data_IF_607037547526
#
_entry.id   IF_607037547526
#
_cell.length_a   1.000
_cell.length_b   1.000
_cell.length_c   1.000
_cell.angle_alpha   90.00
_cell.angle_beta   90.00
_cell.angle_gamma   90.00
#
_symmetry.space_group_name_H-M   'P 1'
#
loop_
_entity.id
_entity.type
_entity.pdbx_description
1 polymer ?
#
# COMPACT_ATOMS: atom_id res chain seq x y z
N UNK A 1 31.35 23.63 41.61
CA UNK A 1 31.37 24.10 40.10
C UNK A 1 29.58 23.21 40.11
N UNK A 2 28.70 24.25 39.23
CA UNK A 2 27.14 23.97 39.24
C UNK A 2 27.07 23.81 38.13
N UNK A 3 26.79 22.63 37.59
CA UNK A 3 26.40 21.97 36.15
C UNK A 3 25.01 22.15 36.26
N UNK A 4 25.11 23.95 35.17
CA UNK A 4 23.76 23.85 34.45
C UNK A 4 23.40 23.19 33.39
N UNK A 5 22.77 21.84 33.53
CA UNK A 5 21.62 21.01 32.32
C UNK A 5 20.79 21.61 31.97
N UNK A 6 21.75 22.51 30.75
CA UNK A 6 20.72 23.25 29.75
C UNK A 6 19.28 21.99 29.28
N UNK A 7 18.31 22.72 29.86
CA UNK A 7 17.20 22.77 29.12
C UNK A 7 16.68 22.29 27.57
N UNK A 8 16.38 21.36 27.00
CA UNK A 8 16.23 21.20 25.86
C UNK A 8 14.83 20.71 25.56
N UNK A 9 14.08 21.62 24.42
CA UNK A 9 12.99 21.36 23.92
C UNK A 9 12.92 20.27 22.88
N UNK A 10 12.46 19.13 22.52
CA UNK A 10 12.30 18.13 21.64
C UNK A 10 10.95 19.20 20.95
N UNK A 11 10.73 19.26 19.99
CA UNK A 11 9.21 19.93 19.46
C UNK A 11 9.20 18.81 18.01
N UNK A 12 8.52 17.78 18.79
CA UNK A 12 8.06 16.84 17.35
C UNK A 12 6.52 17.68 16.50
N UNK A 13 7.21 17.83 15.29
CA UNK A 13 6.18 18.24 14.45
C UNK A 13 5.22 16.99 14.17
N UNK A 14 4.02 17.58 14.26
CA UNK A 14 2.96 15.88 13.92
C UNK A 14 3.00 16.05 12.59
N UNK A 15 3.87 15.01 12.09
CA UNK A 15 3.63 14.84 10.67
C UNK A 15 2.61 14.97 9.57
N UNK A 16 3.08 15.40 8.59
CA UNK A 16 1.44 15.55 7.46
C UNK A 16 1.33 14.11 7.09
N UNK A 17 -0.07 14.02 7.29
CA UNK A 17 -0.31 12.41 6.36
C UNK A 17 -1.42 12.75 5.21
N UNK A 18 -0.62 12.02 3.94
CA UNK A 18 -1.83 12.41 3.04
C UNK A 18 -1.82 11.07 2.42
N UNK A 19 -3.76 10.98 1.96
CA UNK A 19 -4.12 10.02 1.49
C UNK A 19 -3.56 9.88 -0.57
N UNK A 20 -3.01 9.31 -0.74
CA UNK A 20 -2.39 9.21 -1.73
C UNK A 20 -3.33 8.10 -2.94
N UNK A 21 -4.27 7.49 -2.08
CA UNK A 21 -5.67 6.96 -3.12
C UNK A 21 -6.82 7.41 -2.96
N UNK A 22 -7.76 7.44 -3.39
CA UNK A 22 -9.49 7.73 -3.27
C UNK A 22 -9.85 6.71 -2.95
N UNK A 23 -9.50 5.43 -2.92
CA UNK A 23 -10.20 3.89 -2.75
C UNK A 23 -10.00 3.92 -1.38
N UNK A 24 -10.85 3.44 -0.67
CA UNK A 24 -10.93 2.12 0.70
C UNK A 24 -10.98 1.34 0.65
N UNK A 25 -9.88 0.32 1.16
CA UNK A 25 -9.95 -1.05 1.32
C UNK A 25 -10.46 -1.69 2.61
N UNK A 26 -11.14 -2.76 2.90
CA UNK A 26 -11.35 -3.30 3.99
C UNK A 26 -10.19 -3.71 5.03
N UNK A 27 -10.05 -3.22 6.22
CA UNK A 27 -9.76 -2.94 7.03
C UNK A 27 -9.25 -4.95 7.63
N UNK A 28 -8.07 -5.79 7.58
CA UNK A 28 -8.16 -7.00 8.13
C UNK A 28 -8.46 -7.36 9.65
N UNK A 29 -7.94 -6.12 10.44
CA UNK A 29 -8.26 -6.20 11.73
C UNK A 29 -9.64 -5.59 12.19
N UNK A 30 -10.43 -4.61 11.59
CA UNK A 30 -11.86 -4.13 11.78
C UNK A 30 -12.51 -4.72 10.59
N UNK A 31 -12.51 -4.60 9.75
CA UNK A 31 -13.53 -5.13 8.59
C UNK A 31 -14.07 -4.16 8.00
N UNK A 32 -13.87 -2.73 8.45
CA UNK A 32 -14.44 -1.59 7.85
C UNK A 32 -13.68 -0.81 6.59
N UNK A 33 -14.41 -0.51 5.50
CA UNK A 33 -13.37 -0.09 3.99
C UNK A 33 -12.98 1.87 4.30
N UNK A 34 -11.60 1.35 5.25
CA UNK A 34 -11.10 2.51 6.14
C UNK A 34 -9.70 2.47 5.93
N UNK A 35 -9.00 1.37 5.45
CA UNK A 35 -7.60 1.66 4.65
C UNK A 35 -6.68 2.15 3.64
N UNK A 36 -6.28 3.22 3.50
CA UNK A 36 -5.60 3.87 2.13
C UNK A 36 -4.42 4.11 2.22
N UNK A 37 -3.54 3.92 0.99
CA UNK A 37 -2.09 4.34 0.56
C UNK A 37 -2.03 5.61 1.47
N UNK A 38 -1.45 5.87 2.48
CA UNK A 38 -0.87 7.44 3.00
C UNK A 38 0.40 7.22 3.24
N UNK A 39 0.75 8.42 2.55
CA UNK A 39 2.23 9.08 2.57
C UNK A 39 1.89 9.95 3.89
N UNK A 40 2.88 9.69 4.95
CA UNK A 40 3.71 10.33 6.10
C UNK A 40 4.93 10.81 6.13
N UNK A 41 4.99 12.04 6.66
CA UNK A 41 6.27 13.00 6.43
C UNK A 41 6.39 13.21 8.34
N UNK A 42 7.54 12.59 8.94
CA UNK A 42 7.76 13.06 10.23
C UNK A 42 8.99 14.22 10.23
N UNK A 43 8.98 15.15 11.08
CA UNK A 43 10.23 15.82 11.01
C UNK A 43 10.94 16.19 12.57
N UNK A 44 11.88 15.45 12.49
CA UNK A 44 12.50 15.93 14.07
C UNK A 44 13.23 17.19 14.38
N UNK A 45 13.27 17.85 14.86
CA UNK A 45 14.09 19.06 15.17
C UNK A 45 14.22 19.23 16.49
N UNK A 46 15.54 19.55 16.91
CA UNK A 46 16.32 20.15 17.74
C UNK A 46 17.31 20.90 17.52
N UNK A 47 17.40 21.51 18.77
CA UNK A 47 18.08 23.22 18.27
C UNK A 47 18.29 23.93 17.51
N UNK A 48 16.57 24.07 16.90
CA UNK A 48 16.52 24.51 15.53
C UNK A 48 17.26 24.22 14.00
N UNK A 49 17.84 23.01 14.86
CA UNK A 49 18.26 22.20 13.23
C UNK A 49 17.36 20.46 13.29
N UNK A 50 17.33 20.76 11.97
CA UNK A 50 16.39 19.23 11.40
C UNK A 50 17.57 18.24 11.84
N UNK A 51 17.08 17.69 12.33
CA UNK A 51 18.17 15.96 12.70
C UNK A 51 17.62 14.75 11.99
N UNK A 52 16.22 14.72 11.52
CA UNK A 52 16.17 13.52 10.59
C UNK A 52 14.69 13.90 9.41
N UNK A 53 14.66 13.45 8.79
CA UNK A 53 12.97 13.37 7.90
C UNK A 53 12.81 12.31 7.55
N UNK A 54 11.99 11.53 8.33
CA UNK A 54 11.41 10.10 7.61
C UNK A 54 10.37 10.48 7.27
N UNK A 55 10.19 9.77 5.85
CA UNK A 55 8.74 9.94 4.98
C UNK A 55 8.77 8.42 4.47
N UNK A 56 7.47 7.76 4.74
CA UNK A 56 6.78 6.61 4.93
C UNK A 56 5.14 6.38 3.76
N UNK A 57 5.65 5.87 3.25
CA UNK A 57 4.29 4.73 2.41
C UNK A 57 3.70 3.97 3.08
N UNK A 58 2.79 3.67 3.34
CA UNK A 58 2.38 3.07 3.62
C UNK A 58 0.60 2.86 3.72
N UNK A 59 -0.06 1.67 3.76
CA UNK A 59 -1.74 1.14 4.14
C UNK A 59 -1.27 1.81 5.19
N UNK A 60 -3.02 2.46 6.02
CA UNK A 60 -2.98 3.08 7.29
C UNK A 60 -4.59 2.64 7.33
N UNK A 61 -5.27 1.78 7.97
CA UNK A 61 -6.54 1.98 8.40
C UNK A 61 -7.01 3.41 9.84
N UNK A 62 -7.87 4.09 8.82
CA UNK A 62 -8.42 5.53 9.55
C UNK A 62 -9.08 4.95 11.01
N UNK A 63 -9.79 3.86 11.03
CA UNK A 63 -10.28 3.30 12.23
C UNK A 63 -9.39 3.10 13.21
N UNK A 64 -8.91 1.87 13.39
CA UNK A 64 -8.04 1.16 14.14
C UNK A 64 -6.14 1.24 13.87
N UNK A 65 -6.09 1.87 13.40
CA UNK A 65 -5.03 2.70 12.82
C UNK A 65 -3.48 1.31 12.61
N UNK A 66 -4.19 0.28 12.14
CA UNK A 66 -3.42 -0.58 11.60
C UNK A 66 -2.59 -0.01 10.14
N UNK A 67 -1.50 -0.69 10.27
CA UNK A 67 -0.62 -0.05 8.98
C UNK A 67 -0.22 -1.58 8.70
N UNK A 68 0.52 -1.60 7.57
CA UNK A 68 1.54 -2.47 6.57
C UNK A 68 1.89 -1.94 5.38
N UNK A 69 3.08 -2.40 4.63
CA UNK A 69 3.64 -1.93 3.46
C UNK A 69 2.76 -2.34 2.40
N UNK A 70 2.30 -3.27 2.39
CA UNK A 70 1.52 -3.81 1.14
C UNK A 70 0.34 -4.14 1.58
N UNK A 71 -0.85 -3.78 0.58
CA UNK A 71 -2.07 -4.13 0.87
C UNK A 71 -2.51 -5.75 1.17
N UNK A 72 -3.51 -5.97 2.06
CA UNK A 72 -3.43 -7.76 2.51
C UNK A 72 -4.29 -8.00 1.26
N UNK A 73 -3.74 -8.43 0.65
CA UNK A 73 -4.54 -9.39 -0.63
C UNK A 73 -5.69 -10.34 -0.13
N UNK A 74 -6.43 -9.66 -0.35
CA UNK A 74 -7.94 -10.80 0.00
C UNK A 74 -8.28 -11.98 -0.76
N UNK A 75 -7.95 -12.95 -0.91
CA UNK A 75 -8.45 -13.66 -1.60
C UNK A 75 -9.33 -13.47 -2.39
N UNK A 76 -10.32 -12.91 -2.05
CA UNK A 76 -11.14 -12.40 -2.99
C UNK A 76 -10.91 -11.24 -4.49
N UNK A 77 -10.34 -10.76 -3.99
CA UNK A 77 -9.64 -10.06 -5.67
C UNK A 77 -8.63 -10.85 -6.93
N UNK A 78 -8.74 -11.77 -6.36
CA UNK A 78 -7.80 -13.11 -7.51
C UNK A 78 -8.86 -13.67 -7.96
N UNK A 79 -9.69 -13.58 -8.32
CA UNK A 79 -11.22 -14.01 -8.63
C UNK A 79 -11.83 -13.12 -9.80
N UNK A 80 -11.47 -11.50 -9.76
CA UNK A 80 -12.18 -10.29 -10.54
C UNK A 80 -11.02 -10.27 -12.04
N UNK A 81 -9.32 -10.43 -11.57
CA UNK A 81 -8.65 -10.68 -12.34
C UNK A 81 -7.95 -11.95 -12.73
N UNK A 82 -8.82 -12.64 -13.00
CA UNK A 82 -8.91 -14.40 -13.33
C UNK A 82 -9.78 -14.35 -14.24
N UNK A 83 -11.15 -13.48 -14.27
CA UNK A 83 -12.00 -13.42 -14.95
C UNK A 83 -12.07 -12.63 -16.02
N UNK A 84 -11.59 -11.86 -16.40
CA UNK A 84 -10.94 -11.20 -17.74
C UNK A 84 -9.51 -11.95 -18.72
N UNK A 85 -9.19 -12.98 -17.58
CA UNK A 85 -7.91 -13.55 -18.28
C UNK A 85 -8.29 -14.74 -18.87
N UNK A 86 -9.99 -15.22 -19.05
CA UNK A 86 -10.25 -16.53 -19.10
C UNK A 86 -11.47 -16.42 -20.74
N UNK A 87 -11.09 -15.03 -21.57
CA UNK A 87 -12.35 -15.48 -22.57
C UNK A 87 -10.98 -15.26 -23.74
N UNK A 88 -10.03 -15.54 -24.05
CA UNK A 88 -9.18 -15.42 -25.05
C UNK A 88 -8.80 -16.60 -25.42
N UNK A 89 -8.91 -17.52 -24.80
CA UNK A 89 -8.35 -18.92 -25.46
C UNK A 89 -9.70 -19.70 -25.92
N UNK A 90 -11.21 -19.48 -26.20
CA UNK A 90 -12.21 -20.31 -26.32
C UNK A 90 -12.02 -20.47 -27.71
N UNK A 91 -11.45 -19.50 -28.91
CA UNK A 91 -11.35 -19.41 -30.08
C UNK A 91 -10.33 -19.89 -30.88
N UNK A 92 -9.93 -21.36 -30.66
CA UNK A 92 -8.64 -21.71 -31.21
C UNK A 92 -9.79 -22.78 -32.45
N UNK A 93 -9.26 -21.66 -33.69
CA UNK A 93 -9.72 -22.95 -34.77
C UNK A 93 -9.17 -24.25 -34.63
N UNK A 94 -10.36 -25.00 -35.54
CA UNK A 94 -9.57 -26.52 -35.77
C UNK A 94 -8.61 -26.59 -36.53
N UNK A 95 -6.79 -27.82 -36.29
CA UNK A 95 -6.12 -27.72 -36.70
C UNK A 95 -6.64 -28.50 -38.16
N UNK A 96 -6.00 -27.97 -39.19
CA UNK A 96 -6.35 -28.85 -40.51
C UNK A 96 -5.77 -29.85 -40.94
N UNK A 97 -7.04 -31.22 -40.87
CA UNK A 97 -6.22 -32.12 -41.47
C UNK A 97 -5.63 -32.23 -42.75
N UNK A 98 -4.33 -33.00 -42.66
CA UNK A 98 -4.13 -33.75 -44.25
C UNK A 98 -4.57 -34.57 -44.64
N UNK A 99 -4.89 -34.57 -46.26
CA UNK A 99 -5.18 -36.11 -46.57
C UNK A 99 -4.62 -36.72 -47.19
N UNK A 100 -4.20 -37.64 -46.39
CA UNK A 100 -3.15 -39.03 -47.12
C UNK A 100 -3.75 -39.48 -48.45
N UNK A 101 -2.81 -38.99 -49.49
CA UNK A 101 -2.84 -39.18 -51.39
C UNK A 101 -1.61 -40.30 -51.55
N UNK A 102 -1.70 -41.62 -51.23
CA UNK A 102 -1.44 -42.72 -52.20
C UNK A 102 -1.01 -42.42 -53.62
N UNK A 103 0.31 -42.47 -54.20
CA UNK A 103 0.12 -43.04 -55.44
C UNK A 103 2.15 -43.46 -55.93
#
# INVERSE_FOLDING_TARGET
MSMTAGSFVIVGHPGKKISLEHASHPCPRCKHLSVQLTRSEKQLILLNKRIANNMSVRYECSNCKWKNEELPEDETDLLSYRSDRSEYYLTSPTSPTMPEKTL
#
